data_IF_676502886448
#
_entry.id   IF_676502886448
#
_cell.length_a   1.000
_cell.length_b   1.000
_cell.length_c   1.000
_cell.angle_alpha   90.00
_cell.angle_beta   90.00
_cell.angle_gamma   90.00
#
_symmetry.space_group_name_H-M   'P 1'
#
loop_
_entity.id
_entity.type
_entity.pdbx_description
1 polymer ?
#
# COMPACT_ATOMS: atom_id res chain seq x y z
N UNK A 1 -23.28 2.12 16.84
CA UNK A 1 -22.02 2.28 16.82
C UNK A 1 -21.37 1.46 17.93
N UNK A 2 -20.13 0.80 17.92
CA UNK A 2 -19.83 -0.05 18.46
C UNK A 2 -18.74 1.57 19.27
N UNK A 3 -18.31 0.83 20.74
CA UNK A 3 -17.23 1.93 21.12
C UNK A 3 -16.01 1.95 20.26
N UNK A 4 -15.61 0.73 19.67
CA UNK A 4 -14.29 1.03 18.97
C UNK A 4 -14.99 1.52 17.64
N UNK A 5 -15.79 1.47 16.90
CA UNK A 5 -16.28 2.37 15.50
C UNK A 5 -15.55 3.41 15.75
N UNK A 6 -16.38 4.46 17.15
CA UNK A 6 -16.63 5.70 17.27
C UNK A 6 -15.32 6.02 17.36
N UNK A 7 -14.25 5.02 18.15
CA UNK A 7 -12.79 5.68 18.33
C UNK A 7 -12.54 5.99 17.24
N UNK A 8 -12.10 4.99 15.91
CA UNK A 8 -11.56 5.51 14.50
C UNK A 8 -12.12 6.50 13.81
N UNK A 9 -13.51 6.07 13.99
CA UNK A 9 -13.94 7.66 13.24
C UNK A 9 -13.56 9.02 13.84
N UNK A 10 -13.67 9.13 14.93
CA UNK A 10 -12.72 10.08 15.96
C UNK A 10 -11.55 10.47 14.99
N UNK A 11 -10.76 9.42 15.11
CA UNK A 11 -9.33 9.40 15.00
C UNK A 11 -8.73 9.89 13.74
N UNK A 12 -9.64 9.33 13.25
CA UNK A 12 -9.60 9.16 11.82
C UNK A 12 -9.97 10.40 10.78
N UNK A 13 -11.35 11.56 12.03
CA UNK A 13 -11.87 12.60 11.34
C UNK A 13 -10.16 13.82 11.72
N UNK A 14 -9.82 13.70 12.76
CA UNK A 14 -9.06 14.26 13.47
C UNK A 14 -7.55 14.37 12.49
N UNK A 15 -6.79 13.18 11.92
CA UNK A 15 -5.71 12.52 11.33
C UNK A 15 -5.73 13.24 10.43
N UNK A 16 -7.03 13.59 9.41
CA UNK A 16 -7.34 13.92 8.59
C UNK A 16 -7.50 15.64 8.14
N UNK A 17 -7.71 16.18 9.23
CA UNK A 17 -7.23 17.79 9.17
C UNK A 17 -6.03 18.48 10.13
N UNK A 18 -5.30 17.02 11.16
CA UNK A 18 -4.56 17.83 11.29
C UNK A 18 -3.19 16.93 11.92
N UNK A 19 -3.19 16.30 10.92
CA UNK A 19 -1.75 15.05 10.12
C UNK A 19 -1.24 14.83 11.72
N UNK A 20 -2.10 14.63 12.75
CA UNK A 20 -1.97 13.54 13.93
C UNK A 20 -2.95 12.97 14.94
N UNK A 21 -3.15 11.87 15.45
CA UNK A 21 -3.79 11.27 16.02
C UNK A 21 -4.31 11.76 17.27
N UNK A 22 -5.42 11.30 17.81
CA UNK A 22 -5.88 11.39 19.16
C UNK A 22 -4.78 10.60 20.41
N UNK A 23 -4.24 11.39 21.41
CA UNK A 23 -3.62 11.64 22.05
C UNK A 23 -4.12 10.39 23.19
N UNK A 24 -3.57 9.76 24.14
CA UNK A 24 -4.02 8.79 24.88
C UNK A 24 -5.40 9.03 25.78
N UNK A 25 -5.00 10.52 26.30
CA UNK A 25 -6.07 11.19 27.42
C UNK A 25 -7.28 11.57 26.56
N UNK A 26 -7.24 11.61 25.24
CA UNK A 26 -8.31 12.02 24.45
C UNK A 26 -9.18 10.91 23.77
N UNK A 27 -8.15 9.95 23.66
CA UNK A 27 -9.22 8.40 23.38
C UNK A 27 -9.93 7.87 24.56
N UNK A 28 -8.65 7.86 25.80
CA UNK A 28 -9.82 7.72 27.09
C UNK A 28 -10.93 8.37 27.52
N UNK A 29 -10.75 9.96 27.15
CA UNK A 29 -11.93 10.69 27.11
C UNK A 29 -13.13 10.26 26.40
N UNK A 30 -12.88 10.20 25.29
CA UNK A 30 -13.70 9.57 23.75
C UNK A 30 -14.65 8.27 24.63
N UNK A 31 -13.82 7.30 24.71
CA UNK A 31 -14.04 5.68 25.30
C UNK A 31 -15.00 5.53 26.77
N UNK A 32 -14.76 7.05 27.83
CA UNK A 32 -15.61 7.29 29.08
C UNK A 32 -16.20 7.27 28.26
N UNK A 33 -17.05 8.51 27.84
CA UNK A 33 -17.71 9.58 27.15
C UNK A 33 -18.97 8.58 26.08
N UNK A 34 -18.11 7.56 25.42
CA UNK A 34 -19.44 6.50 24.84
C UNK A 34 -19.89 5.51 26.01
N UNK A 35 -19.16 5.53 27.81
CA UNK A 35 -20.30 5.06 28.34
C UNK A 35 -21.40 5.10 29.13
N UNK A 36 -21.20 6.53 28.86
CA UNK A 36 -22.27 7.83 29.93
C UNK A 36 -21.38 8.24 31.20
N UNK A 37 -20.09 8.12 30.76
CA UNK A 37 -18.98 8.28 32.64
C UNK A 37 -19.09 9.78 32.89
N UNK A 38 -19.27 10.01 34.06
CA UNK A 38 -19.20 11.85 33.89
C UNK A 38 -17.75 12.52 33.86
N UNK A 39 -17.17 13.41 34.27
CA UNK A 39 -15.81 13.71 34.03
C UNK A 39 -15.18 13.69 35.54
N UNK A 40 -16.25 13.62 36.72
CA UNK A 40 -15.36 13.14 38.11
C UNK A 40 -15.47 11.85 38.60
N UNK A 41 -15.92 10.91 37.45
CA UNK A 41 -16.05 9.54 37.90
C UNK A 41 -14.70 8.86 37.00
N UNK A 42 -14.47 9.72 35.45
CA UNK A 42 -13.26 9.39 35.49
C UNK A 42 -11.48 9.03 35.73
N UNK A 43 -10.97 8.02 35.75
CA UNK A 43 -9.96 7.38 36.32
C UNK A 43 -8.60 7.52 35.69
N UNK A 44 -7.50 7.51 36.47
CA UNK A 44 -6.16 7.89 35.86
C UNK A 44 -5.55 9.34 35.38
N UNK A 45 -6.56 10.39 35.60
CA UNK A 45 -5.99 12.14 35.19
C UNK A 45 -6.84 12.53 36.45
N UNK A 46 -5.85 14.17 36.63
CA UNK A 46 -6.49 15.10 37.66
C UNK A 46 -8.13 15.57 36.48
N UNK A 47 -9.05 15.56 37.57
CA UNK A 47 -10.10 16.33 36.84
C UNK A 47 -9.97 17.12 36.22
N UNK A 48 -9.29 18.46 36.31
CA UNK A 48 -8.95 19.44 35.83
C UNK A 48 -8.26 19.55 34.54
N UNK A 49 -7.66 18.36 34.57
CA UNK A 49 -6.50 18.32 33.64
C UNK A 49 -7.57 17.19 32.18
N UNK A 50 -8.72 16.30 32.99
CA UNK A 50 -9.47 15.15 32.23
C UNK A 50 -10.39 16.50 31.29
N UNK A 51 -11.00 17.89 31.65
CA UNK A 51 -11.69 18.95 31.94
C UNK A 51 -10.82 19.74 30.60
N UNK A 52 -9.57 20.07 30.84
CA UNK A 52 -8.98 21.09 30.11
C UNK A 52 -8.52 20.20 28.53
N UNK A 53 -8.48 18.54 28.50
CA UNK A 53 -8.39 17.93 27.37
C UNK A 53 -9.54 17.71 27.03
N UNK A 54 -10.60 17.70 27.17
CA UNK A 54 -11.66 16.96 26.96
C UNK A 54 -12.77 18.10 26.30
N UNK A 55 -12.53 19.57 26.91
CA UNK A 55 -12.74 20.84 26.03
C UNK A 55 -11.84 21.41 24.26
N UNK A 56 -10.59 20.76 24.70
CA UNK A 56 -9.66 20.48 23.77
C UNK A 56 -10.34 19.17 22.58
N UNK A 57 -10.43 18.39 22.89
CA UNK A 57 -11.00 17.17 21.99
C UNK A 57 -12.37 17.81 21.65
N UNK A 58 -13.49 18.34 22.40
CA UNK A 58 -14.39 18.77 21.89
C UNK A 58 -14.24 19.82 20.80
N UNK A 59 -13.39 21.30 20.81
CA UNK A 59 -12.95 21.49 19.58
C UNK A 59 -12.83 21.10 18.41
N UNK A 60 -11.39 20.33 18.70
CA UNK A 60 -10.98 19.74 17.52
C UNK A 60 -11.97 18.84 16.83
N UNK A 61 -12.41 17.85 17.24
CA UNK A 61 -13.40 17.01 16.68
C UNK A 61 -14.60 18.30 15.97
N UNK A 62 -15.00 19.27 16.73
CA UNK A 62 -15.48 20.41 16.07
C UNK A 62 -14.93 21.19 14.52
N UNK A 63 -14.13 21.40 14.44
CA UNK A 63 -12.38 21.83 13.92
C UNK A 63 -12.79 20.63 12.40
N UNK A 64 -12.88 19.39 12.67
CA UNK A 64 -12.55 18.31 12.08
C UNK A 64 -13.72 17.83 11.46
N UNK A 65 -15.03 17.95 12.02
CA UNK A 65 -16.00 17.39 11.38
C UNK A 65 -16.92 18.69 10.61
N UNK A 66 -16.50 19.60 10.58
CA UNK A 66 -17.17 20.85 10.45
C UNK A 66 -18.33 21.22 11.02
N UNK A 67 -18.79 20.79 11.92
CA UNK A 67 -20.50 20.96 12.77
C UNK A 67 -19.75 21.15 14.15
N UNK A 68 -20.57 21.78 15.02
CA UNK A 68 -20.04 21.73 16.53
C UNK A 68 -20.66 20.32 17.30
N UNK A 69 -19.33 20.14 17.67
CA UNK A 69 -19.27 18.97 18.40
C UNK A 69 -19.29 19.29 20.35
N UNK A 70 -20.40 18.69 21.05
CA UNK A 70 -19.64 18.90 22.62
C UNK A 70 -20.23 17.31 22.79
N UNK A 71 -19.47 17.06 24.62
CA UNK A 71 -19.99 15.92 25.26
C UNK A 71 -21.39 15.91 25.08
N UNK A 72 -22.67 16.07 25.18
CA UNK A 72 -24.02 15.64 24.30
C UNK A 72 -24.16 15.26 23.20
N UNK A 73 -23.28 15.99 22.15
CA UNK A 73 -23.57 15.96 20.70
C UNK A 73 -22.70 14.86 19.97
N UNK A 74 -21.19 14.53 20.17
CA UNK A 74 -20.65 13.84 19.54
C UNK A 74 -21.24 12.87 19.60
N UNK A 75 -22.03 11.26 19.99
CA UNK A 75 -22.35 10.44 19.50
C UNK A 75 -23.13 10.75 18.39
N UNK A 76 -24.09 11.91 18.52
CA UNK A 76 -24.56 12.00 17.19
C UNK A 76 -24.00 12.50 16.25
N UNK A 77 -22.86 13.43 16.13
CA UNK A 77 -21.83 14.15 15.17
C UNK A 77 -21.18 12.55 14.37
N UNK A 78 -20.71 12.20 15.44
CA UNK A 78 -19.55 10.59 14.75
C UNK A 78 -20.55 9.45 14.11
N UNK A 79 -21.86 9.88 14.36
CA UNK A 79 -23.49 8.31 13.50
C UNK A 79 -23.39 9.28 12.63
N UNK A 80 -23.52 10.71 12.29
CA UNK A 80 -24.02 11.53 11.16
C UNK A 80 -22.32 11.13 10.54
N UNK A 81 -21.40 11.43 11.07
CA UNK A 81 -19.94 11.06 10.13
C UNK A 81 -20.20 10.15 9.38
N UNK A 82 -20.76 9.29 10.45
CA UNK A 82 -20.51 7.60 9.43
C UNK A 82 -21.73 8.00 8.82
N UNK A 83 -22.87 7.93 9.19
CA UNK A 83 -24.14 8.27 7.93
C UNK A 83 -23.76 9.44 6.46
N UNK A 84 -23.43 10.26 6.96
CA UNK A 84 -22.47 10.84 5.72
C UNK A 84 -21.44 10.75 5.16
N UNK A 85 -20.49 9.94 5.66
CA UNK A 85 -19.53 9.00 5.06
C UNK A 85 -20.83 7.69 4.40
N UNK A 86 -21.83 7.88 5.05
CA UNK A 86 -22.49 6.88 4.15
C UNK A 86 -24.32 7.35 2.82
N UNK A 87 -24.54 8.73 2.95
CA UNK A 87 -25.10 9.61 2.78
C UNK A 87 -24.93 10.87 2.68
N UNK A 88 -24.64 11.71 1.35
CA UNK A 88 -25.63 13.07 1.71
C UNK A 88 -26.31 13.14 0.24
N UNK A 89 -26.86 12.61 -0.20
CA UNK A 89 -27.79 12.32 -1.08
C UNK A 89 -28.87 13.35 -1.28
N UNK A 90 -29.57 14.23 -1.91
CA UNK A 90 -30.95 13.77 -2.10
C UNK A 90 -30.77 14.40 -3.96
N UNK A 91 -30.47 13.91 -5.17
CA UNK A 91 -31.82 13.79 -6.62
C UNK A 91 -31.16 12.63 -7.33
N UNK A 92 -31.99 11.49 -7.69
CA UNK A 92 -32.43 10.75 -8.29
C UNK A 92 -30.90 9.91 -8.48
N UNK A 93 -31.16 8.45 -8.16
CA UNK A 93 -30.35 7.32 -8.89
C UNK A 93 -29.00 6.98 -7.95
N UNK A 94 -28.85 5.44 -8.02
CA UNK A 94 -28.03 4.36 -7.79
C UNK A 94 -26.62 5.41 -7.14
N UNK A 95 -26.26 4.99 -6.05
CA UNK A 95 -24.49 5.04 -5.60
C UNK A 95 -23.97 4.10 -4.69
N UNK A 96 -23.53 2.96 -5.26
CA UNK A 96 -22.60 2.00 -5.27
C UNK A 96 -20.96 2.52 -5.36
N UNK A 97 -21.01 3.05 -6.07
CA UNK A 97 -20.01 3.72 -6.85
C UNK A 97 -18.82 4.36 -6.02
N UNK A 98 -18.91 4.99 -4.67
CA UNK A 98 -17.47 5.14 -4.13
C UNK A 98 -16.38 4.35 -4.37
N UNK A 99 -16.93 3.69 -3.74
CA UNK A 99 -15.91 2.41 -3.42
C UNK A 99 -15.22 1.65 -4.82
N UNK A 100 -15.87 1.12 -5.61
CA UNK A 100 -15.91 0.75 -6.86
C UNK A 100 -14.92 1.61 -7.99
N UNK A 101 -15.21 2.57 -7.27
CA UNK A 101 -14.48 3.57 -8.41
C UNK A 101 -13.36 3.96 -8.01
N UNK A 102 -13.28 3.83 -6.73
CA UNK A 102 -11.68 4.40 -5.78
C UNK A 102 -10.60 2.89 -6.49
N UNK A 103 -11.35 1.52 -5.97
CA UNK A 103 -11.06 0.25 -6.62
C UNK A 103 -10.47 0.46 -8.08
N UNK A 104 -11.44 0.75 -9.05
CA UNK A 104 -11.07 0.71 -9.99
C UNK A 104 -9.63 1.93 -10.56
N UNK A 105 -9.68 3.12 -9.64
CA UNK A 105 -8.60 4.14 -10.13
C UNK A 105 -7.47 3.47 -10.09
N UNK A 106 -7.17 2.53 -8.29
CA UNK A 106 -6.36 1.88 -7.71
C UNK A 106 -5.63 0.69 -8.54
N UNK A 107 -6.52 -0.10 -9.31
CA UNK A 107 -6.11 -1.17 -10.03
C UNK A 107 -5.60 -0.83 -11.58
N UNK A 108 -6.24 0.15 -11.82
CA UNK A 108 -5.76 0.86 -13.34
C UNK A 108 -4.14 1.75 -12.97
N UNK A 109 -4.14 2.62 -11.84
CA UNK A 109 -3.10 2.84 -11.97
C UNK A 109 -1.96 1.82 -11.33
N UNK A 110 -2.14 0.25 -10.75
CA UNK A 110 -1.14 -0.91 -10.44
C UNK A 110 -1.41 -1.11 -12.74
N UNK A 111 -1.73 -1.27 -13.05
CA UNK A 111 -1.88 -1.53 -14.54
C UNK A 111 -0.95 -0.74 -15.32
N UNK A 112 -1.36 0.46 -15.20
CA UNK A 112 -0.28 1.71 -15.80
C UNK A 112 1.40 1.30 -15.27
N UNK A 113 0.98 1.50 -14.04
CA UNK A 113 3.10 1.03 -13.36
C UNK A 113 3.21 -0.54 -14.22
N UNK A 114 2.16 -1.39 -14.43
CA UNK A 114 3.13 -2.93 -15.32
C UNK A 114 3.51 -2.77 -16.67
N UNK A 115 2.32 -1.79 -16.78
CA UNK A 115 2.61 -1.43 -18.29
C UNK A 115 4.36 -0.61 -18.45
N UNK A 116 4.29 0.15 -18.03
CA UNK A 116 5.98 0.94 -17.68
C UNK A 116 6.83 -0.04 -17.52
N UNK A 117 6.86 -1.55 -17.11
CA UNK A 117 7.67 -2.02 -16.91
C UNK A 117 7.76 -3.32 -18.18
N UNK A 118 7.08 -3.20 -18.90
CA UNK A 118 7.07 -3.82 -20.09
C UNK A 118 7.11 -2.63 -21.32
N UNK A 119 7.05 -1.74 -21.02
CA UNK A 119 7.97 -0.64 -22.42
C UNK A 119 9.34 -0.63 -21.99
N UNK A 120 9.69 -0.86 -20.93
CA UNK A 120 11.36 -0.11 -20.77
C UNK A 120 12.18 -1.48 -21.02
N UNK A 121 12.58 -1.56 -21.88
CA UNK A 121 13.78 -2.48 -22.41
C UNK A 121 15.13 -2.57 -21.13
N UNK A 122 15.49 -1.80 -20.87
CA UNK A 122 16.50 -1.62 -20.29
C UNK A 122 16.69 -2.43 -18.79
N UNK A 123 17.75 -2.98 -18.86
CA UNK A 123 18.48 -3.11 -17.06
C UNK A 123 18.54 -2.53 -16.32
N UNK A 124 18.18 -0.94 -16.67
CA UNK A 124 18.64 -0.05 -15.80
C UNK A 124 17.50 0.52 -15.10
N UNK A 125 15.98 -0.17 -15.83
CA UNK A 125 14.75 0.63 -15.23
C UNK A 125 14.31 -0.35 -13.95
N UNK A 126 14.88 -1.27 -13.33
CA UNK A 126 14.54 -1.72 -12.09
C UNK A 126 15.13 -1.38 -11.29
N UNK A 127 15.05 -0.59 -10.29
CA UNK A 127 14.83 0.20 -9.32
C UNK A 127 14.39 -0.24 -8.12
N UNK A 128 14.55 0.37 -7.05
CA UNK A 128 14.37 -0.06 -5.56
C UNK A 128 12.66 0.96 -5.56
N UNK A 129 12.56 1.34 -6.67
CA UNK A 129 10.88 1.75 -6.66
C UNK A 129 10.53 0.72 -6.67
N UNK A 130 10.63 -0.05 -7.37
CA UNK A 130 9.57 -1.22 -7.85
C UNK A 130 9.35 -2.17 -6.38
N UNK A 131 9.46 -1.90 -5.69
CA UNK A 131 9.69 -3.07 -4.52
C UNK A 131 9.05 -2.48 -3.22
N UNK A 132 8.30 -1.15 -3.72
CA UNK A 132 6.85 -0.91 -2.63
C UNK A 132 6.11 -0.35 -3.24
N UNK A 133 5.82 0.09 -4.79
CA UNK A 133 4.81 0.74 -5.34
C UNK A 133 3.35 0.00 -5.27
N UNK A 134 3.16 -0.96 -5.71
CA UNK A 134 2.08 -1.46 -5.89
C UNK A 134 1.80 -1.76 -4.20
N UNK A 135 2.00 -1.42 -2.98
CA UNK A 135 1.74 -1.92 -2.01
C UNK A 135 1.25 -0.29 -1.38
N UNK A 136 1.71 0.46 -2.23
CA UNK A 136 1.05 2.13 -2.16
C UNK A 136 -0.34 2.20 -1.97
N UNK A 137 -0.67 1.24 -3.12
CA UNK A 137 -1.73 2.08 -4.17
C UNK A 137 -3.06 0.50 -3.92
N UNK A 138 -3.27 0.05 -2.67
CA UNK A 138 -3.85 -1.31 -2.07
C UNK A 138 -4.24 -0.59 -1.40
N UNK A 139 -5.11 0.56 -0.73
CA UNK A 139 -5.25 1.05 0.69
C UNK A 139 -6.85 0.66 0.75
N UNK A 140 -7.27 0.86 -0.46
CA UNK A 140 -9.22 0.32 -0.12
C UNK A 140 -9.13 -1.36 -0.20
N UNK A 141 -8.18 -1.76 -1.19
CA UNK A 141 -8.38 -3.47 -0.76
C UNK A 141 -8.07 -4.20 0.29
N UNK A 142 -7.12 -3.17 1.26
CA UNK A 142 -6.83 -3.62 2.20
C UNK A 142 -7.93 -3.43 3.43
N UNK A 143 -8.92 -2.39 2.93
CA UNK A 143 -10.50 -2.26 4.20
C UNK A 143 -10.96 -3.21 3.99
N UNK A 144 -11.61 -3.98 5.42
CA UNK A 144 -12.33 -4.80 5.34
C UNK A 144 -13.60 -4.22 4.98
N UNK A 145 -14.28 -3.11 5.13
CA UNK A 145 -15.66 -2.83 4.53
C UNK A 145 -15.64 -2.82 3.54
N UNK A 146 -14.57 -2.21 2.44
CA UNK A 146 -14.68 -2.43 0.95
C UNK A 146 -14.70 -3.52 0.72
N UNK A 147 -14.29 -4.76 0.81
CA UNK A 147 -13.78 -6.29 0.62
C UNK A 147 -14.91 -6.74 0.74
N UNK A 148 -16.01 -6.43 1.71
CA UNK A 148 -17.17 -7.19 2.47
C UNK A 148 -18.46 -6.08 1.26
N UNK A 149 -17.94 -4.78 0.69
CA UNK A 149 -18.99 -4.56 -0.35
C UNK A 149 -19.11 -4.85 -1.40
N UNK A 150 -17.93 -5.02 -2.01
CA UNK A 150 -17.49 -6.32 -3.25
C UNK A 150 -17.63 -7.35 -3.62
N UNK A 151 -17.69 -7.97 -2.45
CA UNK A 151 -18.52 -9.53 -1.65
C UNK A 151 -20.03 -9.30 -2.36
N UNK A 152 -20.40 -8.24 -1.60
CA UNK A 152 -22.27 -8.38 -1.81
C UNK A 152 -22.56 -8.11 -3.38
N UNK A 153 -21.73 -7.09 -3.73
CA UNK A 153 -21.76 -7.28 -5.13
C UNK A 153 -22.05 -8.38 -6.27
N UNK A 154 -20.74 -8.84 -6.21
CA UNK A 154 -19.74 -9.97 -7.20
C UNK A 154 -19.13 -10.80 -6.31
N UNK A 155 -19.10 -11.89 -6.29
CA UNK A 155 -18.68 -12.73 -5.41
C UNK A 155 -17.14 -13.26 -6.47
N UNK A 156 -17.73 -13.72 -8.14
CA UNK A 156 -16.91 -13.81 -8.81
C UNK A 156 -15.75 -13.04 -9.14
N UNK A 157 -16.17 -11.47 -8.89
CA UNK A 157 -15.64 -10.05 -8.83
C UNK A 157 -14.29 -10.43 -8.14
N UNK A 158 -14.88 -10.38 -6.70
CA UNK A 158 -13.58 -10.54 -5.73
C UNK A 158 -12.96 -11.61 -5.73
N UNK A 159 -12.90 -12.55 -6.19
CA UNK A 159 -11.99 -13.78 -6.73
C UNK A 159 -11.19 -13.11 -7.72
N UNK A 160 -11.71 -12.69 -8.41
CA UNK A 160 -10.90 -11.98 -9.81
C UNK A 160 -9.66 -10.71 -9.20
N UNK A 161 -10.47 -9.63 -8.37
CA UNK A 161 -9.63 -8.89 -7.51
C UNK A 161 -8.35 -9.42 -6.55
N UNK A 162 -9.02 -10.37 -5.65
CA UNK A 162 -8.07 -11.17 -4.63
C UNK A 162 -6.74 -11.82 -5.61
N UNK A 163 -7.19 -12.61 -6.80
CA UNK A 163 -6.01 -13.16 -7.09
C UNK A 163 -5.00 -11.69 -8.49
N UNK A 164 -5.58 -11.27 -8.65
CA UNK A 164 -4.64 -9.70 -9.11
C UNK A 164 -3.83 -9.70 -8.55
N UNK A 165 -3.92 -9.21 -7.09
CA UNK A 165 -3.12 -8.54 -5.83
C UNK A 165 -2.54 -9.80 -6.03
N UNK A 166 -2.55 -10.85 -5.99
CA UNK A 166 -1.59 -12.12 -5.15
C UNK A 166 -0.60 -12.02 -6.13
N UNK A 167 -0.75 -12.07 -7.41
CA UNK A 167 -0.39 -12.01 -8.91
C UNK A 167 0.51 -10.73 -8.83
N UNK A 168 0.29 -9.57 -8.71
CA UNK A 168 1.13 -8.16 -8.21
C UNK A 168 1.77 -8.60 -7.18
N UNK A 169 1.63 -9.23 -6.03
CA UNK A 169 2.76 -9.84 -4.68
C UNK A 169 3.79 -10.47 -5.65
N UNK A 170 3.55 -11.43 -6.53
CA UNK A 170 4.56 -12.33 -6.85
C UNK A 170 5.61 -11.74 -7.90
N UNK A 171 4.73 -10.58 -8.58
CA UNK A 171 5.82 -9.59 -9.41
C UNK A 171 7.05 -8.69 -8.65
N UNK A 172 6.16 -8.68 -7.37
CA UNK A 172 7.07 -7.46 -6.50
C UNK A 172 8.60 -8.37 -6.08
N UNK A 173 7.71 -9.38 -5.09
CA UNK A 173 8.74 -10.68 -4.82
C UNK A 173 9.73 -10.72 -5.87
N UNK A 174 9.33 -10.69 -7.76
CA UNK A 174 9.94 -11.53 -9.03
C UNK A 174 11.54 -10.14 -8.99
N UNK A 175 11.11 -9.17 -8.63
CA UNK A 175 11.52 -7.75 -8.90
C UNK A 175 12.69 -7.68 -7.60
N UNK A 176 12.46 -8.02 -6.42
CA UNK A 176 13.23 -8.05 -5.58
C UNK A 176 14.44 -9.14 -5.73
N UNK A 177 14.25 -10.35 -6.36
CA UNK A 177 15.15 -11.21 -6.66
C UNK A 177 15.66 -10.54 -8.11
N UNK A 178 15.34 -10.13 -8.79
CA UNK A 178 15.99 -9.60 -9.67
C UNK A 178 16.87 -8.37 -9.45
N UNK A 179 16.61 -7.62 -8.40
CA UNK A 179 17.48 -6.70 -8.13
C UNK A 179 18.61 -7.24 -7.02
N UNK A 180 18.16 -8.38 -6.16
CA UNK A 180 19.49 -8.84 -5.71
C UNK A 180 20.47 -9.59 -6.45
N UNK A 181 20.12 -10.05 -7.84
CA UNK A 181 21.16 -10.77 -9.00
C UNK A 181 22.17 -9.33 -9.40
N UNK A 182 20.96 -8.39 -10.00
CA UNK A 182 21.66 -7.05 -10.07
C UNK A 182 22.93 -6.57 -9.14
N UNK A 183 22.52 -6.44 -8.00
CA UNK A 183 23.38 -6.28 -6.82
C UNK A 183 24.57 -7.04 -6.77
N UNK A 184 24.37 -8.07 -7.30
CA UNK A 184 26.07 -9.18 -7.89
C UNK A 184 26.45 -9.00 -9.11
N UNK A 185 25.90 -8.49 -9.87
CA UNK A 185 26.53 -8.16 -11.64
C UNK A 185 27.41 -6.95 -11.29
N UNK A 186 27.13 -5.86 -10.58
CA UNK A 186 27.57 -4.65 -10.58
C UNK A 186 29.15 -4.59 -9.73
N UNK A 187 29.40 -5.31 -9.17
CA UNK A 187 30.77 -5.40 -8.54
C UNK A 187 31.78 -6.37 -9.74
N UNK A 188 30.95 -7.48 -10.41
CA UNK A 188 31.76 -7.85 -11.48
C UNK A 188 31.94 -7.07 -12.55
N UNK A 189 31.09 -6.76 -13.15
CA UNK A 189 30.74 -5.41 -14.13
C UNK A 189 32.35 -4.27 -13.41
N UNK A 190 32.27 -3.80 -12.50
CA UNK A 190 33.28 -2.90 -12.38
C UNK A 190 34.54 -3.45 -12.26
N UNK A 191 34.78 -4.55 -11.71
CA UNK A 191 36.17 -5.30 -11.66
C UNK A 191 36.64 -5.68 -13.39
N UNK A 192 35.81 -6.28 -14.04
CA UNK A 192 36.27 -6.32 -15.74
C UNK A 192 36.16 -4.49 -16.11
N UNK A 193 35.72 -3.87 -15.93
CA UNK A 193 35.99 -2.73 -16.59
C UNK A 193 37.07 -1.70 -15.42
N UNK A 194 37.28 -1.90 -14.63
CA UNK A 194 39.22 -1.80 -14.51
C UNK A 194 40.17 -2.40 -15.08
N UNK A 195 40.16 -3.56 -15.24
CA UNK A 195 40.84 -4.52 -15.86
C UNK A 195 40.89 -4.29 -17.31
N UNK A 196 40.05 -3.63 -17.82
CA UNK A 196 39.99 -3.57 -19.73
C UNK A 196 39.76 -4.39 -20.25
N UNK A 197 38.81 -5.32 -19.75
CA UNK A 197 38.85 -6.94 -19.95
C UNK A 197 39.49 -7.93 -20.62
N UNK A 198 40.56 -7.38 -19.41
CA UNK A 198 41.95 -8.37 -19.16
C UNK A 198 41.13 -9.50 -18.09
N UNK A 199 41.34 -10.91 -18.57
CA UNK A 199 40.97 -11.98 -17.61
C UNK A 199 42.03 -12.99 -17.40
N UNK A 200 42.58 -12.72 -16.10
CA UNK A 200 43.60 -13.36 -15.17
C UNK A 200 43.35 -14.65 -15.21
N UNK A 201 44.12 -15.41 -15.76
CA UNK A 201 44.45 -17.34 -15.71
C UNK A 201 45.48 -17.64 -14.98
N UNK A 202 45.47 -18.18 -13.47
CA UNK A 202 45.85 -19.21 -13.42
C UNK A 202 45.51 -20.54 -13.41
N UNK A 203 46.57 -20.95 -13.75
CA UNK A 203 46.52 -22.90 -13.73
C UNK A 203 45.94 -23.48 -12.80
N UNK A 204 46.01 -24.77 -12.60
CA UNK A 204 45.90 -25.57 -11.31
C UNK A 204 46.31 -25.06 -9.85
N UNK A 205 46.68 -23.46 -9.92
CA UNK A 205 47.28 -23.31 -8.75
C UNK A 205 46.14 -22.52 -7.87
N UNK A 206 45.66 -22.84 -6.80
CA UNK A 206 45.65 -21.63 -5.75
C UNK A 206 44.91 -20.15 -6.14
N UNK A 207 44.66 -19.34 -5.96
CA UNK A 207 44.68 -17.84 -6.18
C UNK A 207 45.55 -17.45 -5.27
N UNK A 208 46.16 -16.81 -5.34
CA UNK A 208 47.21 -15.99 -4.28
C UNK A 208 46.24 -14.95 -3.74
N UNK A 209 46.30 -14.11 -2.76
CA UNK A 209 45.71 -12.80 -2.12
C UNK A 209 45.99 -11.61 -2.68
N UNK A 210 47.00 -11.28 -3.49
CA UNK A 210 46.82 -10.23 -4.12
C UNK A 210 45.51 -10.16 -5.37
N UNK A 211 45.31 -11.50 -5.93
CA UNK A 211 44.80 -11.66 -7.02
C UNK A 211 43.14 -11.61 -6.79
N UNK A 212 42.99 -11.11 -5.81
CA UNK A 212 41.23 -10.40 -5.21
C UNK A 212 40.76 -9.33 -6.01
N UNK A 213 41.55 -8.61 -5.98
CA UNK A 213 41.14 -7.21 -6.81
C UNK A 213 40.95 -7.26 -8.55
N UNK A 214 41.84 -8.45 -8.76
CA UNK A 214 42.04 -8.60 -10.57
C UNK A 214 40.50 -9.44 -10.77
N UNK A 215 39.76 -9.32 -12.18
CA UNK A 215 39.30 -9.81 -12.78
C UNK A 215 39.65 -11.31 -13.34
N UNK A 216 38.96 -12.15 -12.82
CA UNK A 216 39.56 -14.06 -12.91
C UNK A 216 38.90 -14.33 -14.02
N UNK A 217 38.99 -16.14 -14.51
CA UNK A 217 38.55 -16.44 -15.71
C UNK A 217 37.18 -16.89 -14.29
N UNK A 218 37.05 -17.07 -13.24
CA UNK A 218 35.87 -17.89 -12.42
C UNK A 218 35.02 -17.13 -12.33
N UNK A 219 35.45 -15.07 -12.29
CA UNK A 219 34.55 -14.13 -12.20
C UNK A 219 33.99 -14.12 -13.41
N UNK A 220 34.57 -14.17 -14.38
CA UNK A 220 34.21 -13.79 -16.45
C UNK A 220 32.91 -14.95 -16.39
N UNK A 221 33.15 -16.11 -15.82
CA UNK A 221 32.11 -17.65 -15.76
C UNK A 221 31.02 -17.18 -15.17
N UNK A 222 31.30 -16.35 -13.80
CA UNK A 222 30.06 -16.50 -12.93
C UNK A 222 29.34 -15.46 -13.59
N UNK A 223 29.91 -14.04 -13.98
CA UNK A 223 29.29 -12.84 -14.31
C UNK A 223 28.64 -13.26 -15.97
N UNK A 224 28.87 -14.14 -16.58
CA UNK A 224 28.03 -14.60 -17.42
C UNK A 224 26.96 -15.42 -17.53
N UNK A 225 27.32 -16.31 -16.40
CA UNK A 225 26.27 -17.47 -15.80
C UNK A 225 25.04 -16.28 -14.99
N UNK A 226 25.09 -15.60 -14.99
CA UNK A 226 24.48 -14.57 -13.63
C UNK A 226 23.72 -13.88 -14.46
N UNK A 227 24.23 -13.23 -15.90
CA UNK A 227 23.72 -12.45 -16.51
C UNK A 227 22.49 -13.14 -16.91
N UNK A 228 22.82 -14.19 -17.73
CA UNK A 228 22.33 -15.58 -18.27
C UNK A 228 20.95 -16.03 -17.57
N UNK A 229 21.03 -16.06 -16.49
CA UNK A 229 20.01 -16.18 -15.23
C UNK A 229 18.87 -14.99 -15.27
N UNK A 230 19.51 -13.84 -15.32
CA UNK A 230 18.77 -12.24 -14.98
C UNK A 230 17.76 -12.04 -16.21
N UNK A 231 18.52 -12.03 -17.09
CA UNK A 231 17.64 -12.23 -18.41
C UNK A 231 16.43 -13.27 -19.09
N UNK A 232 17.15 -14.84 -18.15
CA UNK A 232 15.82 -15.43 -18.46
C UNK A 232 14.26 -14.94 -17.53
N UNK A 233 15.14 -14.93 -16.18
CA UNK A 233 13.91 -14.94 -15.20
C UNK A 233 13.26 -12.93 -15.62
N UNK A 234 14.25 -12.09 -16.49
CA UNK A 234 13.63 -10.63 -16.70
C UNK A 234 12.29 -10.98 -17.68
N UNK A 235 13.20 -12.09 -18.71
CA UNK A 235 11.81 -12.35 -19.69
C UNK A 235 11.00 -12.92 -19.44
N UNK A 236 10.61 -13.99 -18.58
CA UNK A 236 10.05 -14.73 -17.78
C UNK A 236 8.54 -13.10 -16.97
N UNK A 237 9.27 -12.99 -16.24
CA UNK A 237 8.85 -11.37 -15.72
C UNK A 237 7.77 -10.71 -16.67
N UNK A 238 8.28 -10.79 -17.86
CA UNK A 238 7.55 -9.59 -18.76
C UNK A 238 6.14 -10.13 -19.78
N UNK A 239 6.33 -11.98 -19.59
CA UNK A 239 5.68 -12.61 -20.00
C UNK A 239 4.22 -12.70 -18.84
N UNK A 240 5.26 -12.42 -17.06
CA UNK A 240 3.69 -12.63 -16.44
C UNK A 240 3.05 -11.46 -16.34
N UNK A 241 3.54 -10.44 -16.11
CA UNK A 241 3.36 -8.92 -15.91
C UNK A 241 2.25 -8.64 -17.37
N UNK A 242 2.39 -9.52 -18.80
CA UNK A 242 1.45 -8.87 -19.50
C UNK A 242 0.15 -9.70 -19.34
N UNK A 243 -0.46 -11.07 -19.28
CA UNK A 243 -1.06 -11.65 -18.14
C UNK A 243 -1.89 -10.74 -16.79
N UNK A 244 -1.18 -10.54 -16.50
CA UNK A 244 -1.64 -9.91 -15.42
C UNK A 244 -2.34 -8.08 -15.66
N UNK A 245 -1.63 -7.58 -16.32
CA UNK A 245 -2.24 -5.75 -17.17
C UNK A 245 -3.89 -6.96 -18.21
N UNK A 246 -3.87 -7.70 -18.74
CA UNK A 246 -4.88 -8.44 -18.99
C UNK A 246 -6.31 -8.81 -18.41
N UNK A 247 -5.58 -9.36 -16.75
CA UNK A 247 -6.88 -9.42 -15.86
C UNK A 247 -6.91 -8.16 -15.33
N UNK A 248 -6.06 -7.03 -14.87
CA UNK A 248 -6.74 -5.95 -14.20
C UNK A 248 -7.21 -5.39 -15.35
N UNK A 249 -7.48 -5.53 -16.53
CA UNK A 249 -7.64 -4.63 -17.75
C UNK A 249 -9.55 -5.18 -17.62
N UNK A 250 -9.50 -6.23 -17.30
CA UNK A 250 -10.74 -7.01 -17.43
C UNK A 250 -11.45 -6.58 -16.41
N UNK A 251 -10.74 -6.97 -15.02
CA UNK A 251 -11.21 -6.41 -13.59
C UNK A 251 -11.74 -4.77 -13.58
N UNK A 252 -11.30 -3.84 -14.42
CA UNK A 252 -11.57 -2.76 -14.33
C UNK A 252 -12.91 -2.31 -15.22
N UNK A 253 -13.02 -3.37 -16.06
CA UNK A 253 -14.41 -3.55 -17.24
C UNK A 253 -15.32 -4.04 -16.26
N UNK A 254 -15.40 -5.19 -15.82
CA UNK A 254 -16.66 -5.62 -14.92
C UNK A 254 -16.91 -4.47 -13.63
N UNK A 255 -16.08 -3.92 -13.02
CA UNK A 255 -16.40 -3.04 -11.96
C UNK A 255 -17.05 -1.77 -12.73
N UNK A 256 -16.47 -1.14 -14.25
CA UNK A 256 -17.16 0.04 -14.53
C UNK A 256 -18.48 -0.31 -15.00
N UNK A 257 -18.75 -2.03 -15.15
CA UNK A 257 -19.81 -2.20 -15.56
C UNK A 257 -20.93 -2.18 -14.32
N UNK A 258 -20.77 -2.90 -13.18
CA UNK A 258 -21.23 -2.56 -11.61
C UNK A 258 -21.32 -1.21 -11.27
N UNK A 259 -20.80 -0.31 -11.64
CA UNK A 259 -21.03 1.21 -11.43
C UNK A 259 -22.15 2.24 -12.20
N UNK A 260 -22.13 1.48 -13.61
CA UNK A 260 -23.03 1.69 -14.66
C UNK A 260 -24.94 1.12 -14.46
N UNK A 261 -24.98 -0.07 -12.90
CA UNK A 261 -26.14 -0.39 -13.08
C UNK A 261 -26.62 -0.72 -12.06
#
# INVERSE_FOLDING_TARGET
MTPEEALNVADEAVYAHTDRHLTDIQRMILRESLADTSYEDMQGYQIQHIKNEGSKLWRLLSEALGQKVSKTSFRAALEKRLKSGNIGGNAVGKQETPVLNLLTLEIQQDCDLLQQLLEHNDNNYLSDKWTSCFSKNRNVWQDLSCRLSLVQSSRSLMELVQDFYQQVDAIEESCQKLLALKSRILPLESKQQKCKGQILVLGTMKPPEWTKDYFMASDAVALVSIQKIYHIKFKSLKETVCKILDLGNRIVRELNQHSSQ
#
